data_IF_614354902304
#
_entry.id   IF_614354902304
#
_cell.length_a   1.000
_cell.length_b   1.000
_cell.length_c   1.000
_cell.angle_alpha   90.00
_cell.angle_beta   90.00
_cell.angle_gamma   90.00
#
_symmetry.space_group_name_H-M   'P 1'
#
loop_
_entity.id
_entity.type
_entity.pdbx_description
1 polymer ?
#
# COMPACT_ATOMS: atom_id res chain seq x y z
N UNK A 1 -30.94 -9.38 21.67
CA UNK A 1 -32.41 -9.74 21.13
C UNK A 1 -32.87 -10.46 20.34
N UNK A 2 -34.09 -10.88 20.07
CA UNK A 2 -34.80 -12.05 19.31
C UNK A 2 -35.16 -10.94 18.31
N UNK A 3 -35.06 -11.52 16.81
CA UNK A 3 -35.76 -10.65 15.73
C UNK A 3 -36.21 -11.39 14.66
N UNK A 4 -37.08 -10.69 13.52
CA UNK A 4 -36.90 -11.95 12.57
C UNK A 4 -36.47 -11.31 11.37
N UNK A 5 -35.97 -11.76 10.15
CA UNK A 5 -35.55 -11.30 8.90
C UNK A 5 -36.26 -12.56 7.77
N UNK A 6 -35.98 -12.12 6.87
CA UNK A 6 -37.03 -12.94 5.89
C UNK A 6 -37.49 -13.76 6.21
N UNK A 7 -38.95 -14.32 6.75
CA UNK A 7 -39.62 -15.09 7.25
C UNK A 7 -38.86 -16.04 8.41
N UNK A 8 -37.61 -15.89 8.43
CA UNK A 8 -36.53 -16.76 9.84
C UNK A 8 -36.24 -15.35 10.91
N UNK A 9 -36.28 -16.53 12.05
CA UNK A 9 -36.28 -16.09 13.44
C UNK A 9 -34.67 -16.36 13.65
N UNK A 10 -34.29 -14.44 14.18
CA UNK A 10 -32.63 -14.97 14.70
C UNK A 10 -32.42 -14.29 16.12
N UNK A 11 -31.25 -14.23 16.31
CA UNK A 11 -30.82 -13.63 18.00
C UNK A 11 -29.70 -13.21 17.86
N UNK A 12 -29.12 -11.97 18.16
CA UNK A 12 -28.67 -10.78 17.93
C UNK A 12 -28.21 -10.76 19.77
N UNK A 13 -26.64 -10.93 19.76
CA UNK A 13 -25.93 -10.73 21.20
C UNK A 13 -25.36 -8.80 21.01
N UNK A 14 -25.57 -7.93 22.40
CA UNK A 14 -25.27 -6.94 22.39
C UNK A 14 -24.23 -6.49 22.84
N UNK A 15 -23.36 -7.59 23.78
CA UNK A 15 -22.22 -7.82 24.04
C UNK A 15 -22.56 -8.47 25.72
N UNK A 16 -21.62 -8.28 26.48
CA UNK A 16 -21.35 -8.95 27.35
C UNK A 16 -21.78 -8.27 28.69
N UNK A 17 -22.12 -8.49 30.36
CA UNK A 17 -22.23 -7.91 30.53
C UNK A 17 -20.91 -7.78 32.17
N UNK A 18 -20.18 -7.53 32.47
CA UNK A 18 -20.10 -5.83 32.84
C UNK A 18 -19.37 -4.88 31.59
N UNK A 19 -18.87 -5.35 30.53
CA UNK A 19 -17.94 -5.01 29.26
C UNK A 19 -18.88 -4.00 28.66
N UNK A 20 -20.25 -4.06 28.60
CA UNK A 20 -20.82 -2.93 28.14
C UNK A 20 -22.41 -2.68 29.09
N UNK A 21 -22.35 -1.48 29.35
CA UNK A 21 -23.04 -0.86 30.46
C UNK A 21 -24.64 -0.66 29.38
N UNK A 22 -26.12 -0.19 30.53
CA UNK A 22 -27.04 -0.56 30.21
C UNK A 22 -27.54 0.45 28.96
N UNK A 23 -26.77 1.71 29.43
CA UNK A 23 -26.74 2.87 28.19
C UNK A 23 -26.48 2.46 26.74
N UNK A 24 -25.17 1.62 26.91
CA UNK A 24 -24.56 1.46 25.22
C UNK A 24 -25.71 -0.17 24.52
N UNK A 25 -26.21 -0.94 25.93
CA UNK A 25 -26.60 -2.09 25.28
C UNK A 25 -28.52 -1.10 24.86
N UNK A 26 -28.66 0.08 25.13
CA UNK A 26 -29.95 0.36 24.25
C UNK A 26 -29.89 1.27 23.16
N UNK A 27 -28.50 1.55 23.20
CA UNK A 27 -27.94 2.33 21.71
C UNK A 27 -27.94 1.57 20.61
N UNK A 28 -27.16 0.02 20.55
CA UNK A 28 -27.02 -1.02 19.90
C UNK A 28 -28.06 -1.60 19.68
N UNK A 29 -29.41 -1.30 20.53
CA UNK A 29 -30.53 -2.21 20.25
C UNK A 29 -31.23 -1.39 18.91
N UNK A 30 -31.58 -0.31 19.38
CA UNK A 30 -32.15 1.00 18.88
C UNK A 30 -31.40 1.06 17.28
N UNK A 31 -30.35 1.19 17.45
CA UNK A 31 -29.58 0.53 15.90
C UNK A 31 -29.52 -0.67 15.38
N UNK A 32 -30.03 -1.65 15.52
CA UNK A 32 -30.46 -2.94 15.24
C UNK A 32 -31.62 -2.64 14.41
N UNK A 33 -32.78 -2.18 15.12
CA UNK A 33 -33.77 -1.50 14.95
C UNK A 33 -33.74 -1.12 13.96
N UNK A 34 -32.58 -0.38 13.16
CA UNK A 34 -32.70 0.70 12.17
C UNK A 34 -32.48 0.15 10.96
N UNK A 35 -31.73 -0.62 11.25
CA UNK A 35 -31.00 -2.41 10.28
C UNK A 35 -32.01 -2.52 10.00
N UNK A 36 -32.78 -3.17 10.76
CA UNK A 36 -33.89 -4.19 9.91
C UNK A 36 -34.93 -3.21 9.59
N UNK A 37 -35.04 -1.99 9.46
CA UNK A 37 -35.94 -1.00 8.87
C UNK A 37 -35.60 -0.43 7.53
N UNK A 38 -34.42 -1.05 7.15
CA UNK A 38 -33.75 -0.55 6.48
C UNK A 38 -33.41 -2.07 5.22
N UNK A 39 -34.26 -3.22 5.84
CA UNK A 39 -34.23 -4.21 5.02
C UNK A 39 -33.11 -4.84 5.26
N UNK A 40 -31.84 -4.55 5.84
CA UNK A 40 -30.93 -5.13 6.24
C UNK A 40 -30.52 -6.16 7.51
N UNK A 41 -29.68 -7.43 6.91
CA UNK A 41 -29.59 -8.44 8.63
C UNK A 41 -28.44 -8.10 9.37
N UNK A 42 -28.32 -7.53 10.42
CA UNK A 42 -27.72 -6.76 11.66
C UNK A 42 -26.56 -7.88 12.18
N UNK A 43 -27.18 -9.21 11.94
CA UNK A 43 -25.70 -10.14 12.24
C UNK A 43 -24.89 -10.42 10.63
N UNK A 44 -25.90 -10.36 9.77
CA UNK A 44 -25.04 -10.35 8.58
C UNK A 44 -23.67 -9.21 8.59
N UNK A 45 -23.71 -8.02 8.95
CA UNK A 45 -22.95 -6.94 8.78
C UNK A 45 -22.10 -7.12 9.78
N UNK A 46 -22.84 -7.59 11.19
CA UNK A 46 -21.38 -7.95 11.98
C UNK A 46 -20.43 -8.88 11.77
N UNK A 47 -20.96 -9.98 11.01
CA UNK A 47 -19.49 -11.02 10.24
C UNK A 47 -19.01 -10.53 9.53
N UNK A 48 -19.56 -9.71 8.21
CA UNK A 48 -18.76 -9.16 7.11
C UNK A 48 -17.95 -7.54 7.86
N UNK A 49 -18.37 -7.20 8.83
CA UNK A 49 -17.23 -6.45 9.81
C UNK A 49 -16.33 -7.10 10.30
N UNK A 50 -16.53 -7.82 11.00
CA UNK A 50 -15.19 -9.12 11.75
C UNK A 50 -14.40 -10.12 10.55
N UNK A 51 -15.04 -10.01 9.47
CA UNK A 51 -14.06 -10.28 8.19
C UNK A 51 -13.23 -9.29 8.29
N UNK A 52 -13.53 -8.56 7.98
CA UNK A 52 -13.20 -6.88 7.01
C UNK A 52 -12.05 -6.63 8.40
N UNK A 53 -12.11 -6.94 9.40
CA UNK A 53 -11.10 -6.23 10.46
C UNK A 53 -10.32 -7.69 10.69
N UNK A 54 -10.32 -8.73 10.22
CA UNK A 54 -9.41 -9.93 9.94
C UNK A 54 -8.91 -9.79 9.09
N UNK A 55 -9.13 -9.40 7.77
CA UNK A 55 -8.06 -9.40 6.66
C UNK A 55 -7.73 -8.20 6.68
N UNK A 56 -8.26 -7.34 7.43
CA UNK A 56 -7.48 -5.98 7.26
C UNK A 56 -5.84 -6.07 8.48
N UNK A 57 -6.37 -7.06 9.42
CA UNK A 57 -5.21 -7.79 9.97
C UNK A 57 -4.27 -8.02 9.43
N UNK A 58 -4.32 -8.93 8.08
CA UNK A 58 -3.26 -9.64 7.15
C UNK A 58 -3.07 -8.77 6.21
N UNK A 59 -3.46 -8.03 5.55
CA UNK A 59 -3.28 -7.34 4.39
C UNK A 59 -2.68 -6.22 4.91
N UNK A 60 -1.71 -6.56 5.52
CA UNK A 60 -0.28 -5.03 5.81
C UNK A 60 0.34 -4.83 4.48
N UNK A 61 0.66 -3.83 4.58
CA UNK A 61 1.42 -2.85 3.44
C UNK A 61 2.95 -4.08 3.41
N UNK A 62 3.04 -4.54 4.73
CA UNK A 62 4.90 -5.54 4.42
C UNK A 62 4.47 -6.58 4.47
N UNK A 63 3.57 -7.52 4.24
CA UNK A 63 3.09 -9.24 3.69
C UNK A 63 3.26 -8.92 2.30
N UNK A 64 2.14 -8.00 2.03
CA UNK A 64 2.39 -7.81 0.27
C UNK A 64 3.12 -7.14 -0.26
N UNK A 65 4.37 -6.23 -0.42
CA UNK A 65 5.06 -5.84 -0.34
C UNK A 65 6.25 -6.94 -0.56
N UNK A 66 6.27 -7.88 0.70
CA UNK A 66 6.64 -9.54 0.48
C UNK A 66 6.97 -10.13 -0.58
N UNK A 67 5.48 -10.79 -0.95
CA UNK A 67 4.62 -11.80 -1.59
C UNK A 67 4.95 -11.09 -2.87
N UNK A 68 5.08 -9.81 -3.18
CA UNK A 68 5.29 -9.34 -4.57
C UNK A 68 6.53 -8.95 -4.71
N UNK A 69 7.34 -9.45 -3.81
CA UNK A 69 8.88 -9.49 -4.04
C UNK A 69 9.02 -10.94 -4.70
N UNK A 70 8.67 -11.37 -3.60
CA UNK A 70 9.25 -12.79 -3.97
C UNK A 70 8.37 -13.20 -5.27
N UNK A 71 7.17 -12.96 -5.31
CA UNK A 71 6.64 -13.26 -7.19
C UNK A 71 7.40 -12.25 -8.18
N UNK A 72 8.41 -11.53 -7.98
CA UNK A 72 9.02 -11.10 -8.88
C UNK A 72 10.22 -12.03 -9.21
N UNK A 73 10.84 -12.25 -8.01
CA UNK A 73 12.01 -13.24 -8.09
C UNK A 73 11.33 -14.27 -8.78
N UNK A 74 10.53 -15.03 -8.75
CA UNK A 74 10.34 -16.10 -9.51
C UNK A 74 10.09 -15.86 -10.92
N UNK A 75 9.76 -14.86 -11.28
CA UNK A 75 8.98 -14.37 -12.53
C UNK A 75 10.58 -13.91 -13.70
N UNK A 76 11.94 -14.37 -12.26
CA UNK A 76 13.28 -14.00 -13.09
C UNK A 76 13.33 -12.84 -13.52
N UNK A 77 12.84 -11.61 -12.82
CA UNK A 77 13.37 -10.84 -13.09
C UNK A 77 15.16 -10.33 -12.17
N UNK A 78 16.32 -9.52 -12.92
CA UNK A 78 17.40 -9.62 -13.26
C UNK A 78 18.42 -9.35 -11.70
N UNK A 79 19.00 -10.12 -10.98
CA UNK A 79 19.08 -9.84 -9.60
C UNK A 79 19.57 -8.53 -9.08
N UNK A 80 20.21 -7.71 -10.08
CA UNK A 80 20.51 -6.17 -9.77
C UNK A 80 19.33 -5.62 -9.43
N UNK A 81 18.18 -5.52 -9.99
CA UNK A 81 16.92 -5.20 -9.92
C UNK A 81 16.32 -5.85 -8.85
N UNK A 82 15.73 -6.83 -8.48
CA UNK A 82 16.23 -7.34 -6.88
C UNK A 82 16.67 -6.47 -6.17
N UNK A 83 17.79 -6.32 -5.78
CA UNK A 83 18.79 -5.86 -4.76
C UNK A 83 18.24 -4.51 -4.71
N UNK A 84 17.87 -3.59 -5.24
CA UNK A 84 17.41 -2.47 -5.55
C UNK A 84 16.56 -1.97 -5.29
N UNK A 85 15.44 -2.98 -5.43
CA UNK A 85 14.13 -3.37 -4.97
C UNK A 85 13.81 -3.55 -3.84
N UNK A 86 14.59 -4.36 -3.15
CA UNK A 86 14.82 -4.90 -1.54
C UNK A 86 15.00 -3.67 -0.81
N UNK A 87 16.08 -2.88 -1.24
CA UNK A 87 15.96 -1.75 -0.39
C UNK A 87 15.47 -0.98 -0.15
N UNK A 88 14.90 0.09 -1.43
CA UNK A 88 13.46 0.56 -1.62
C UNK A 88 12.31 0.03 -1.00
N UNK A 89 12.06 -1.43 -0.73
CA UNK A 89 10.82 -1.73 -0.25
C UNK A 89 11.30 -1.75 1.35
N UNK A 90 12.59 -2.19 1.51
CA UNK A 90 12.90 -2.43 3.62
C UNK A 90 12.20 -0.78 3.73
N UNK A 91 13.35 0.48 3.15
CA UNK A 91 12.95 1.47 3.52
C UNK A 91 11.59 1.93 3.74
N UNK A 92 11.09 1.74 2.18
CA UNK A 92 9.29 2.10 2.75
C UNK A 92 8.42 1.30 3.82
N UNK A 93 9.15 -0.18 4.06
CA UNK A 93 8.36 -0.88 4.94
C UNK A 93 8.47 -0.17 6.20
N UNK A 94 9.25 0.29 6.88
CA UNK A 94 10.03 1.31 7.76
C UNK A 94 8.90 1.92 8.28
N UNK A 95 8.79 2.54 7.42
CA UNK A 95 7.46 4.17 7.47
C UNK A 95 6.61 3.45 7.26
N UNK A 96 5.77 2.81 6.42
CA UNK A 96 4.40 2.50 6.31
C UNK A 96 4.22 1.49 7.44
N UNK A 97 4.98 0.45 8.55
CA UNK A 97 4.88 -0.57 9.18
C UNK A 97 3.34 -0.88 9.32
N UNK A 98 2.91 -2.00 9.83
CA UNK A 98 1.68 -2.73 10.41
C UNK A 98 0.56 -2.06 9.72
N UNK A 99 0.44 -1.17 8.96
CA UNK A 99 -0.85 -0.66 8.88
C UNK A 99 -1.44 -1.61 7.86
N UNK A 100 -2.96 -1.49 7.54
CA UNK A 100 -3.94 -2.68 6.07
C UNK A 100 -4.16 -1.47 4.89
N UNK A 101 -3.38 -1.91 4.22
CA UNK A 101 -3.40 -1.01 2.69
C UNK A 101 -4.93 -0.38 2.55
N UNK A 102 -5.67 -0.74 3.09
CA UNK A 102 -7.26 -0.03 3.03
C UNK A 102 -7.08 1.58 3.95
N UNK A 103 -6.12 1.11 4.90
CA UNK A 103 -6.46 2.30 5.38
C UNK A 103 -5.06 3.28 5.00
N UNK A 104 -4.11 3.29 4.10
CA UNK A 104 -3.60 3.65 3.85
C UNK A 104 -3.39 5.42 3.08
N UNK A 105 -3.29 6.11 3.61
CA UNK A 105 -3.53 7.28 2.77
C UNK A 105 -2.78 7.79 2.15
N UNK A 106 -3.10 8.95 0.93
CA UNK A 106 -2.06 9.92 0.11
C UNK A 106 -1.27 10.36 1.15
N UNK A 107 -1.88 10.92 2.26
CA UNK A 107 -0.70 11.90 2.94
C UNK A 107 0.44 11.16 3.29
N UNK A 108 0.33 9.88 4.04
CA UNK A 108 1.28 8.77 4.81
C UNK A 108 1.80 8.42 3.45
N UNK A 109 1.79 8.15 2.21
CA UNK A 109 2.35 8.31 1.14
C UNK A 109 3.18 9.25 0.58
N UNK A 110 2.47 10.58 0.79
CA UNK A 110 3.53 11.84 0.54
C UNK A 110 4.92 11.85 1.83
N UNK A 111 4.56 11.64 2.85
CA UNK A 111 5.25 11.52 3.78
C UNK A 111 6.36 10.95 3.92
N UNK A 112 6.36 10.21 3.22
CA UNK A 112 7.43 8.96 2.92
C UNK A 112 8.26 9.58 1.95
N UNK A 113 7.53 9.78 0.59
CA UNK A 113 8.37 10.33 -0.30
C UNK A 113 8.85 11.61 0.07
N UNK A 114 8.22 12.86 0.69
CA UNK A 114 8.91 13.76 0.82
C UNK A 114 9.93 14.13 2.06
N UNK A 115 10.31 12.71 2.42
CA UNK A 115 11.31 12.29 3.55
C UNK A 115 12.56 12.11 2.22
N UNK A 116 12.68 11.75 1.85
CA UNK A 116 13.52 11.44 1.01
C UNK A 116 13.90 12.50 -0.15
N UNK A 117 12.83 12.93 -0.42
CA UNK A 117 12.92 14.36 -1.56
C UNK A 117 13.75 15.81 -0.48
N UNK A 118 13.35 16.01 0.75
CA UNK A 118 14.32 16.47 1.84
C UNK A 118 15.61 15.94 1.87
N UNK A 119 16.47 14.96 1.46
CA UNK A 119 17.87 14.38 0.86
C UNK A 119 18.22 14.72 -0.01
N UNK A 120 17.78 15.94 -0.96
CA UNK A 120 17.66 15.90 -2.24
C UNK A 120 18.16 14.67 -3.52
N UNK A 121 17.56 13.99 -3.02
CA UNK A 121 17.50 12.56 -3.67
C UNK A 121 16.14 12.25 -4.40
N UNK A 122 16.19 13.53 -5.79
CA UNK A 122 14.72 13.16 -6.39
C UNK A 122 14.22 11.81 -6.85
N UNK A 123 15.38 11.63 -7.92
CA UNK A 123 15.36 9.94 -8.33
C UNK A 123 14.99 8.99 -7.98
N UNK A 124 15.21 8.87 -6.54
CA UNK A 124 14.99 7.99 -5.75
C UNK A 124 14.03 7.85 -4.88
N UNK A 125 13.34 9.29 -5.20
CA UNK A 125 11.89 9.32 -4.55
C UNK A 125 10.64 9.08 -5.15
N UNK A 126 11.01 9.62 -6.52
CA UNK A 126 10.15 8.99 -7.97
C UNK A 126 9.95 7.49 -7.99
N UNK A 127 11.11 6.85 -8.02
CA UNK A 127 11.46 5.44 -8.17
C UNK A 127 10.64 4.87 -6.94
N UNK A 128 11.37 4.87 -5.46
CA UNK A 128 10.36 4.66 -4.37
C UNK A 128 8.83 4.71 -4.53
N UNK A 129 7.98 5.80 -5.00
CA UNK A 129 6.80 6.15 -5.14
C UNK A 129 6.15 4.97 -5.98
N UNK A 130 7.07 5.02 -7.30
CA UNK A 130 6.93 4.14 -8.29
C UNK A 130 6.67 2.45 -7.92
N UNK A 131 7.21 2.32 -7.10
CA UNK A 131 7.59 0.79 -6.53
C UNK A 131 5.97 0.87 -5.63
N UNK A 132 6.29 1.69 -4.61
CA UNK A 132 4.78 1.89 -3.81
C UNK A 132 3.52 1.38 -4.26
N UNK A 133 3.24 2.23 -5.45
CA UNK A 133 2.56 1.65 -6.79
C UNK A 133 2.37 0.97 -7.10
N UNK A 134 3.32 -0.31 -7.85
CA UNK A 134 3.75 -1.54 -7.75
C UNK A 134 2.95 -2.41 -6.81
N UNK A 135 3.76 -2.53 -5.51
CA UNK A 135 3.09 -2.86 -4.66
C UNK A 135 1.46 -3.15 -4.29
N UNK A 136 1.05 -1.49 -4.77
CA UNK A 136 -0.93 -1.27 -4.17
C UNK A 136 -1.48 -1.93 -5.65
N UNK A 137 -1.04 -1.81 -6.88
CA UNK A 137 -1.67 -2.62 -7.90
C UNK A 137 -1.66 -4.06 -7.67
N UNK A 138 -0.62 -4.69 -6.89
CA UNK A 138 -0.04 -6.27 -6.96
C UNK A 138 -1.73 -6.70 -5.98
N UNK A 139 -1.80 -5.27 -5.13
CA UNK A 139 -3.34 -5.78 -3.91
C UNK A 139 -4.35 -5.79 -4.80
N UNK A 140 -4.39 -5.02 -5.40
CA UNK A 140 -5.46 -4.59 -6.40
C UNK A 140 -5.82 -5.61 -7.34
N UNK A 141 -4.67 -6.00 -7.80
CA UNK A 141 -4.91 -7.61 -8.61
C UNK A 141 -5.53 -9.03 -8.23
N UNK A 142 -5.21 -8.77 -6.63
CA UNK A 142 -5.42 -10.08 -5.65
C UNK A 142 -6.78 -9.42 -4.80
N UNK A 143 -7.53 -8.36 -5.28
CA UNK A 143 -8.44 -7.93 -4.83
C UNK A 143 -8.45 -7.95 -3.35
N UNK A 144 -7.19 -7.21 -2.50
CA UNK A 144 -6.80 -7.15 -1.64
C UNK A 144 -6.72 -5.21 -0.85
N UNK A 145 -6.95 -4.46 -2.13
CA UNK A 145 -7.21 -3.21 -1.77
C UNK A 145 -8.15 -2.37 -3.37
N UNK A 146 -8.68 -1.96 -3.31
CA UNK A 146 -9.59 -0.88 -4.36
C UNK A 146 -8.87 0.23 -4.62
N UNK A 147 -7.87 0.32 -4.58
CA UNK A 147 -7.11 2.25 -5.11
C UNK A 147 -5.75 2.23 -4.81
N UNK A 148 -5.02 2.62 -6.04
CA UNK A 148 -3.62 3.11 -6.11
C UNK A 148 -3.45 4.62 -5.33
N UNK A 149 -3.14 4.47 -3.91
CA UNK A 149 -2.95 6.07 -3.97
C UNK A 149 -1.16 6.59 -4.04
N UNK A 150 -0.69 5.59 -4.46
CA UNK A 150 0.77 6.18 -5.36
C UNK A 150 0.38 7.13 -6.51
N UNK A 151 -0.61 6.75 -7.15
CA UNK A 151 -0.98 7.69 -8.44
C UNK A 151 -1.20 9.29 -7.98
N UNK A 152 -1.75 9.70 -7.22
CA UNK A 152 -2.22 11.01 -6.90
C UNK A 152 -1.09 11.89 -6.59
N UNK A 153 0.02 10.86 -5.86
CA UNK A 153 1.45 11.51 -5.27
C UNK A 153 2.29 12.34 -6.37
N UNK A 154 1.97 11.49 -7.65
CA UNK A 154 3.13 11.54 -8.86
C UNK A 154 2.74 13.26 -8.88
N UNK A 155 1.78 14.16 -8.76
CA UNK A 155 1.60 15.69 -8.67
C UNK A 155 2.49 16.60 -7.93
N UNK A 156 2.56 15.88 -7.01
CA UNK A 156 3.43 16.94 -5.94
C UNK A 156 4.80 16.62 -5.60
N UNK A 157 5.72 15.64 -6.31
CA UNK A 157 6.99 15.62 -6.25
C UNK A 157 7.65 16.63 -6.99
N UNK A 158 8.59 17.16 -6.88
CA UNK A 158 9.93 18.09 -7.92
C UNK A 158 10.10 16.79 -9.41
N UNK A 159 10.33 17.22 -10.30
CA UNK A 159 10.36 16.60 -11.42
C UNK A 159 12.05 16.81 -11.51
N UNK A 160 12.68 15.80 -11.64
CA UNK A 160 14.08 16.26 -11.67
C UNK A 160 14.02 16.31 -13.17
N UNK A 161 15.24 17.10 -13.32
CA UNK A 161 15.76 17.93 -14.62
C UNK A 161 16.97 16.42 -15.06
N UNK A 162 16.51 15.95 -15.60
CA UNK A 162 17.50 15.00 -17.26
C UNK A 162 18.13 15.50 -17.39
N UNK A 163 19.32 15.23 -16.62
CA UNK A 163 20.36 16.07 -18.08
C UNK A 163 21.33 14.59 -19.12
N UNK A 164 20.68 14.57 -20.58
CA UNK A 164 21.15 13.93 -21.03
C UNK A 164 22.27 14.31 -21.40
N UNK A 165 23.15 12.77 -21.17
CA UNK A 165 24.27 12.74 -21.73
C UNK A 165 24.82 12.98 -23.23
N UNK A 166 25.52 13.65 -23.63
CA UNK A 166 25.63 13.71 -25.32
C UNK A 166 26.05 12.46 -25.83
N UNK A 167 25.92 11.75 -26.88
CA UNK A 167 26.51 10.72 -27.41
C UNK A 167 27.94 11.18 -27.78
N UNK A 168 28.54 10.42 -27.25
CA UNK A 168 30.12 10.32 -28.02
C UNK A 168 29.95 10.49 -29.05
N UNK A 169 30.22 11.08 -29.75
CA UNK A 169 30.25 11.19 -31.94
C UNK A 169 31.58 11.67 -32.18
N UNK A 170 32.82 11.37 -31.10
CA UNK A 170 34.08 11.54 -31.39
C UNK A 170 34.72 10.20 -30.93
N UNK A 171 35.45 8.72 -32.15
CA UNK A 171 36.21 8.38 -32.03
C UNK A 171 36.81 8.36 -30.61
N UNK A 172 38.03 9.25 -30.36
CA UNK A 172 39.36 10.05 -29.51
C UNK A 172 38.10 9.94 -28.40
N UNK A 173 37.53 10.52 -28.28
CA UNK A 173 36.68 10.41 -26.95
C UNK A 173 35.98 9.18 -26.20
N UNK A 174 35.66 8.01 -27.55
CA UNK A 174 34.88 6.81 -26.63
C UNK A 174 36.23 6.19 -26.28
N UNK A 175 37.42 6.06 -26.57
CA UNK A 175 38.41 5.11 -25.96
C UNK A 175 39.76 5.52 -25.37
N UNK A 176 39.50 7.19 -24.90
CA UNK A 176 40.36 7.90 -23.70
C UNK A 176 41.70 7.48 -24.33
N UNK A 177 42.36 7.52 -25.09
CA UNK A 177 43.74 7.29 -25.82
C UNK A 177 44.02 8.96 -25.96
N UNK A 178 44.63 9.91 -25.10
CA UNK A 178 45.36 10.93 -25.03
C UNK A 178 46.92 10.06 -26.30
N UNK A 179 46.93 10.10 -27.19
CA UNK A 179 47.77 10.23 -28.34
C UNK A 179 49.07 10.87 -27.72
N UNK A 180 49.88 10.52 -26.94
CA UNK A 180 50.50 11.24 -25.71
C UNK A 180 52.32 10.34 -25.51
N UNK A 181 52.47 9.32 -26.48
CA UNK A 181 54.10 8.85 -26.60
C UNK A 181 53.45 7.32 -27.59
N UNK A 182 53.92 7.63 -28.52
CA UNK A 182 55.04 6.67 -29.50
C UNK A 182 55.27 6.90 -30.53
N UNK A 183 56.62 7.25 -30.27
CA UNK A 183 57.78 7.98 -31.32
C UNK A 183 58.52 6.86 -31.09
N UNK A 184 58.30 6.34 -32.90
CA UNK A 184 59.14 5.20 -33.45
C UNK A 184 61.11 5.40 -33.09
#
# INVERSE_FOLDING_TARGET
>A
MNYRYLGKQKTLSSGVWPLIGLAEAREKREETKRYLAAGLDPSEERKLEQMRSEFAASYTFRAIAEEWFLKNAREGLSPVTLSKNRWLLDKARMMLTNRPLCQIGVQEVLLVVCRIEAARHYESAKRMRSIIGRVFRYAIATARADRDVAVDVRGALVAPKVKHLAAITDPAEAWGTDAGHCRI
#
